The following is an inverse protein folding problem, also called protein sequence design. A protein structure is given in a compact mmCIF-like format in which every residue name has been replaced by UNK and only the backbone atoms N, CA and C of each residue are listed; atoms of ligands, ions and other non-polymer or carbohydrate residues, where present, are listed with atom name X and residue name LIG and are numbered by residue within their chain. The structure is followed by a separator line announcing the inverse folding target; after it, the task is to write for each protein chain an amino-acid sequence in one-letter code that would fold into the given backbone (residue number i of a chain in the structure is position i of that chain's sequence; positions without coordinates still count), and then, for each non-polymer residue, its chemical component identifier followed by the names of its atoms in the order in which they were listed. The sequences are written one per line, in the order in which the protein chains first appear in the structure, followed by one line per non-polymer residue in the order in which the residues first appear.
data_IF_113194370853
#
_entry.id   IF_113194370853
#
_cell.length_a   1.000
_cell.length_b   1.000
_cell.length_c   1.000
_cell.angle_alpha   90.00
_cell.angle_beta   90.00
_cell.angle_gamma   90.00
#
_symmetry.space_group_name_H-M   'P 1'
#
loop_
_entity.id
_entity.type
_entity.pdbx_description
1 polymer ?
#
# COMPACT_ATOMS: atom_id res chain seq x y z
N UNK A 1 10.32 -15.92 -15.61
CA UNK A 1 10.88 -14.75 -15.30
C UNK A 1 11.57 -14.07 -14.09
N UNK A 2 12.95 -14.39 -13.69
CA UNK A 2 12.77 -13.81 -12.34
C UNK A 2 12.96 -12.18 -12.25
N UNK A 3 12.28 -11.51 -12.25
CA UNK A 3 12.59 -9.94 -12.43
C UNK A 3 13.42 -9.57 -10.97
N UNK A 4 14.21 -8.81 -11.26
CA UNK A 4 15.26 -8.50 -9.73
C UNK A 4 14.78 -6.57 -9.83
N UNK A 5 14.50 -7.19 -8.49
CA UNK A 5 13.67 -5.69 -7.80
C UNK A 5 14.37 -4.67 -7.91
N UNK A 6 16.20 -4.57 -7.83
CA UNK A 6 17.03 -4.07 -7.69
C UNK A 6 16.69 -2.65 -8.55
N UNK A 7 15.95 -2.85 -9.49
CA UNK A 7 16.13 -1.92 -10.54
C UNK A 7 17.27 -1.42 -11.70
N UNK A 8 17.64 -1.05 -12.92
CA UNK A 8 18.56 -1.02 -13.44
C UNK A 8 19.52 -0.22 -13.04
N UNK A 9 20.98 0.23 -13.50
CA UNK A 9 21.68 0.93 -12.51
C UNK A 9 21.24 2.54 -12.17
N UNK A 10 22.00 3.37 -10.53
CA UNK A 10 21.55 4.08 -10.59
C UNK A 10 20.67 4.59 -10.23
N UNK A 11 19.83 3.63 -9.46
CA UNK A 11 18.95 4.02 -8.45
C UNK A 11 19.18 4.22 -6.93
N UNK A 12 19.15 5.15 -6.80
CA UNK A 12 19.52 5.76 -5.32
C UNK A 12 19.12 5.72 -4.14
N UNK A 13 18.84 4.56 -3.78
CA UNK A 13 18.47 3.72 -2.22
C UNK A 13 18.85 4.74 -1.44
N UNK A 14 18.03 5.72 -1.18
CA UNK A 14 18.35 6.33 0.05
C UNK A 14 16.81 6.38 1.13
N UNK A 15 16.68 5.82 2.00
CA UNK A 15 16.12 5.69 3.05
C UNK A 15 15.83 6.81 3.31
N UNK A 16 15.20 8.03 2.83
CA UNK A 16 14.86 9.09 3.29
C UNK A 16 14.33 10.15 2.54
N UNK A 17 13.42 9.69 1.26
CA UNK A 17 12.36 10.27 0.87
C UNK A 17 11.32 9.45 0.26
N UNK A 18 10.60 9.47 0.86
CA UNK A 18 9.43 8.86 -0.20
C UNK A 18 9.03 9.85 -1.30
N UNK A 19 9.15 9.36 -2.60
CA UNK A 19 9.29 9.60 -3.82
C UNK A 19 7.59 10.29 -3.91
N UNK A 20 7.08 11.61 -4.24
CA UNK A 20 5.38 11.88 -4.11
C UNK A 20 4.93 11.63 -5.07
N UNK A 21 3.91 10.76 -5.09
CA UNK A 21 3.46 10.04 -6.43
C UNK A 21 1.65 10.06 -5.76
N UNK A 22 1.21 10.96 -5.64
CA UNK A 22 -0.42 11.13 -6.08
C UNK A 22 -0.26 12.24 -7.24
N UNK A 23 -0.75 11.91 -8.43
CA UNK A 23 -0.69 12.34 -9.97
C UNK A 23 0.58 12.26 -10.84
N UNK A 24 0.32 10.96 -11.20
CA UNK A 24 0.97 10.77 -12.48
C UNK A 24 0.06 9.43 -13.20
N UNK A 25 -0.33 9.93 -14.12
CA UNK A 25 -0.65 8.35 -15.05
C UNK A 25 -0.18 8.82 -16.01
N UNK A 26 0.70 7.50 -16.95
CA UNK A 26 -0.01 6.48 -16.98
C UNK A 26 1.14 5.52 -16.96
N UNK A 27 1.13 3.92 -16.84
CA UNK A 27 1.82 2.76 -16.88
C UNK A 27 1.70 2.15 -15.65
N UNK A 28 1.52 0.59 -16.07
CA UNK A 28 1.18 -0.35 -14.83
C UNK A 28 2.67 -1.19 -14.99
N UNK A 29 3.59 -1.46 -14.20
CA UNK A 29 4.18 -2.78 -13.91
C UNK A 29 4.79 -4.01 -12.72
N UNK A 30 4.87 -3.03 -11.51
CA UNK A 30 5.00 -3.07 -10.22
C UNK A 30 4.45 -2.53 -9.02
N UNK A 31 4.03 -3.47 -8.38
CA UNK A 31 2.99 -3.51 -7.01
C UNK A 31 3.64 -2.72 -5.57
N UNK A 32 4.50 -2.36 -5.50
CA UNK A 32 5.07 -1.72 -4.48
C UNK A 32 4.67 -0.20 -3.85
N UNK A 33 4.01 -0.22 -2.88
CA UNK A 33 3.62 0.29 -1.59
C UNK A 33 2.25 1.43 -1.65
N UNK A 34 1.34 1.39 -0.58
CA UNK A 34 0.68 2.08 -0.39
C UNK A 34 1.10 2.89 0.65
N UNK A 35 1.00 4.23 0.57
CA UNK A 35 1.25 4.98 1.25
C UNK A 35 0.59 5.69 2.60
N UNK A 36 0.65 5.45 3.28
CA UNK A 36 -0.45 5.65 4.72
C UNK A 36 -1.20 7.74 4.27
N UNK A 37 -0.27 8.52 3.46
CA UNK A 37 -0.77 9.40 3.28
C UNK A 37 -1.85 9.51 2.66
N UNK A 38 -2.09 8.50 1.35
CA UNK A 38 -3.31 8.42 0.25
C UNK A 38 -4.52 8.64 1.44
N UNK A 39 -4.79 8.53 2.71
CA UNK A 39 -5.88 8.42 3.93
C UNK A 39 -5.83 9.71 3.77
N UNK A 40 -7.00 10.28 4.41
CA UNK A 40 -7.52 11.28 4.75
C UNK A 40 -6.79 11.30 6.06
N UNK A 41 -6.33 12.95 6.74
CA UNK A 41 -5.48 13.59 7.43
C UNK A 41 -5.93 12.48 8.81
N UNK A 42 -7.43 12.52 9.31
CA UNK A 42 -8.26 11.84 10.27
C UNK A 42 -8.06 10.55 10.67
N UNK A 43 -8.19 10.35 9.80
CA UNK A 43 -7.58 8.12 9.58
C UNK A 43 -5.92 7.97 10.06
N UNK A 44 -5.07 8.98 9.19
CA UNK A 44 -3.59 8.74 9.18
C UNK A 44 -2.98 9.87 10.20
N UNK A 45 -3.34 10.31 11.38
CA UNK A 45 -2.43 11.25 12.21
C UNK A 45 -0.78 11.01 12.76
N UNK A 46 -0.46 9.54 12.17
CA UNK A 46 0.90 9.46 12.54
C UNK A 46 1.59 9.14 11.14
N UNK A 47 1.00 9.81 10.12
CA UNK A 47 1.63 9.89 9.07
C UNK A 47 2.17 11.69 8.57
N UNK A 48 3.24 11.87 8.49
CA UNK A 48 4.57 13.27 8.21
C UNK A 48 3.58 13.73 7.16
N UNK A 49 3.24 13.48 6.03
CA UNK A 49 2.57 13.98 5.04
C UNK A 49 0.93 13.73 4.73
N UNK A 50 0.28 13.15 5.74
CA UNK A 50 -0.90 13.28 5.83
C UNK A 50 -1.80 14.12 4.93
N UNK A 51 -2.50 14.48 3.60
CA UNK A 51 -2.78 15.09 2.82
C UNK A 51 -4.42 15.17 3.10
N UNK A 52 -5.11 16.31 3.51
CA UNK A 52 -6.32 16.71 3.64
C UNK A 52 -7.08 16.53 2.73
N UNK A 53 -8.58 16.06 2.76
CA UNK A 53 -9.53 15.64 1.57
C UNK A 53 -8.17 14.37 0.89
N UNK A 54 -7.77 13.34 1.70
CA UNK A 54 -7.67 11.71 0.89
C UNK A 54 -8.54 10.91 0.86
N UNK A 55 -7.75 9.29 0.50
CA UNK A 55 -9.31 8.57 0.24
C UNK A 55 -9.57 8.33 1.60
N UNK A 56 -10.71 8.09 1.56
CA UNK A 56 -11.66 7.39 2.97
C UNK A 56 -10.94 6.04 3.24
N UNK A 57 -11.34 5.17 4.02
CA UNK A 57 -11.01 3.82 4.52
C UNK A 57 -10.83 3.18 3.27
N UNK A 58 -13.03 3.23 2.88
CA UNK A 58 -13.76 2.76 2.15
C UNK A 58 -13.25 2.84 0.72
N UNK A 59 -13.67 4.03 0.14
CA UNK A 59 -12.45 4.50 -0.91
C UNK A 59 -11.24 3.49 -1.51
N UNK A 60 -10.30 3.72 -0.15
CA UNK A 60 -8.74 2.77 -0.30
C UNK A 60 -9.56 1.18 -0.37
N UNK A 61 -10.08 0.66 0.27
CA UNK A 61 -10.58 -0.78 0.04
C UNK A 61 -11.26 -1.00 -1.06
N UNK A 62 -11.92 -0.17 -1.80
CA UNK A 62 -12.65 -0.34 -2.95
C UNK A 62 -11.81 -0.36 -4.00
N UNK A 63 -10.57 0.46 -4.09
CA UNK A 63 -9.53 0.23 -4.76
C UNK A 63 -8.72 -0.70 -4.60
N UNK A 64 -8.38 -1.65 -3.84
CA UNK A 64 -8.03 -2.78 -3.48
C UNK A 64 -8.55 -4.08 -4.27
N UNK A 65 -9.67 -3.82 -3.88
CA UNK A 65 -11.08 -4.89 -4.23
C UNK A 65 -10.87 -4.77 -6.14
N UNK A 66 -10.73 -3.69 -6.85
CA UNK A 66 -10.63 -3.31 -8.09
C UNK A 66 -9.11 -4.27 -8.58
N UNK A 67 -8.40 -3.65 -7.96
CA UNK A 67 -6.90 -3.83 -8.32
C UNK A 67 -6.72 -5.84 -8.69
N UNK A 68 -7.21 -6.68 -7.29
CA UNK A 68 -7.56 -7.59 -7.01
C UNK A 68 -8.26 -9.12 -8.22
N UNK A 69 -9.51 -7.92 -8.82
CA UNK A 69 -10.22 -8.46 -9.54
C UNK A 69 -9.27 -8.15 -11.72
N UNK A 70 -8.42 -7.61 -11.26
CA UNK A 70 -7.95 -7.21 -12.50
C UNK A 70 -5.74 -7.52 -12.49
N UNK A 71 -5.71 -8.09 -11.64
CA UNK A 71 -3.95 -8.58 -11.62
C UNK A 71 -3.65 -9.02 -10.46
N UNK A 72 -2.57 -10.18 -10.23
CA UNK A 72 -1.92 -11.38 -9.63
C UNK A 72 -1.50 -10.23 -8.42
N UNK A 73 -1.58 -10.25 -7.41
CA UNK A 73 -1.27 -9.52 -6.16
C UNK A 73 -0.26 -10.64 -5.63
N UNK A 74 1.02 -10.13 -5.97
CA UNK A 74 2.21 -10.66 -5.36
C UNK A 74 2.94 -10.64 -4.05
N UNK A 75 2.55 -8.99 -3.95
CA UNK A 75 3.46 -8.57 -2.62
C UNK A 75 2.06 -7.56 -2.51
N UNK A 76 2.10 -6.97 -0.98
CA UNK A 76 2.02 -5.23 -0.70
C UNK A 76 2.81 -4.97 0.87
N UNK A 77 2.97 -3.46 0.63
CA UNK A 77 3.70 -2.88 1.60
C UNK A 77 2.54 -1.57 1.90
N UNK A 78 3.25 -1.47 3.38
CA UNK A 78 2.13 -0.49 4.12
C UNK A 78 3.15 0.32 4.42
N UNK A 79 3.51 1.92 3.68
CA UNK A 79 4.57 2.83 4.52
C UNK A 79 4.01 3.88 5.23
N UNK A 80 4.77 4.82 5.54
CA UNK A 80 4.87 6.63 6.42
C UNK A 80 4.08 5.89 7.59
N UNK A 81 4.20 5.07 8.19
CA UNK A 81 3.80 5.17 9.61
C UNK A 81 4.75 5.82 10.45
N UNK A 82 4.70 6.52 11.22
CA UNK A 82 5.20 7.42 12.35
C UNK A 82 4.92 7.30 13.77
N UNK A 83 4.78 6.18 15.01
CA UNK A 83 4.09 6.05 15.33
C UNK A 83 4.38 6.99 16.72
N UNK A 84 5.62 8.13 16.67
CA UNK A 84 5.76 8.84 17.44
C UNK A 84 4.96 10.22 17.30
N UNK A 85 4.67 10.50 16.17
CA UNK A 85 3.00 11.24 15.62
C UNK A 85 1.94 11.03 15.65
N UNK A 86 1.60 9.68 15.72
CA UNK A 86 0.66 9.51 15.69
C UNK A 86 -0.21 9.62 17.63
N UNK A 87 -1.67 9.83 16.85
CA UNK A 87 -2.28 10.26 18.36
C UNK A 87 -2.06 8.74 19.22
N UNK A 88 -2.44 9.22 21.05
CA UNK A 88 -1.92 8.43 22.15
C UNK A 88 -2.84 6.98 21.77
N UNK A 89 -3.99 6.51 20.44
CA UNK A 89 -4.04 5.10 20.56
C UNK A 89 -3.69 4.55 19.35
N UNK A 90 -2.68 4.92 18.66
CA UNK A 90 -1.96 4.38 17.72
C UNK A 90 -2.73 4.03 16.41
N UNK A 91 -3.86 4.54 16.25
CA UNK A 91 -4.81 4.55 15.09
C UNK A 91 -4.49 4.30 13.66
N UNK A 92 -3.07 5.10 13.33
CA UNK A 92 -2.63 4.75 12.10
C UNK A 92 -1.85 3.58 11.84
N UNK A 93 -1.04 3.06 12.76
CA UNK A 93 -0.61 1.66 12.93
C UNK A 93 -1.83 0.50 12.89
N UNK A 94 -3.10 0.81 13.69
CA UNK A 94 -4.40 0.04 13.47
C UNK A 94 -5.24 0.20 12.19
N UNK A 95 -4.96 0.92 11.43
CA UNK A 95 -5.55 0.98 10.42
C UNK A 95 -4.71 0.03 9.37
N UNK A 96 -3.28 0.17 9.66
CA UNK A 96 -2.14 -0.12 8.69
C UNK A 96 -2.63 -1.85 8.93
N UNK A 97 -2.71 -2.29 10.05
CA UNK A 97 -2.77 -3.71 10.49
C UNK A 97 -3.75 -4.40 9.24
N UNK A 98 -5.27 -3.61 9.37
CA UNK A 98 -6.11 -4.11 9.39
C UNK A 98 -5.93 -3.91 7.53
N UNK A 99 -5.41 -2.76 6.59
CA UNK A 99 -4.99 -2.88 5.42
C UNK A 99 -4.55 -4.00 4.82
N UNK A 100 -3.68 -4.57 5.80
CA UNK A 100 -2.71 -5.54 5.81
C UNK A 100 -3.47 -6.90 5.26
N UNK A 101 -4.29 -6.70 6.38
CA UNK A 101 -4.80 -8.18 6.78
C UNK A 101 -6.28 -8.64 5.99
N UNK A 102 -6.53 -7.51 5.30
CA UNK A 102 -7.34 -7.22 3.93
C UNK A 102 -6.76 -7.62 2.71
N UNK A 103 -5.43 -6.97 2.71
CA UNK A 103 -5.02 -7.95 1.28
C UNK A 103 -4.66 -8.56 1.00
N UNK A 104 -3.98 -9.44 2.18
CA UNK A 104 -3.59 -10.64 2.71
C UNK A 104 -5.08 -11.36 2.21
N UNK A 105 -6.43 -11.25 2.46
CA UNK A 105 -7.43 -12.03 2.12
C UNK A 105 -7.86 -11.61 0.57
N UNK A 106 -7.54 -10.81 0.22
CA UNK A 106 -7.45 -10.53 -1.19
C UNK A 106 -6.51 -11.42 -1.70
N UNK A 107 -5.44 -11.77 -1.76
CA UNK A 107 -4.37 -12.25 -1.98
C UNK A 107 -4.63 -13.89 -1.98
N UNK A 108 -5.39 -14.06 -0.73
CA UNK A 108 -5.66 -15.67 -0.53
C UNK A 108 -6.71 -15.60 -1.72
N UNK A 109 -7.60 -15.07 -1.93
CA UNK A 109 -8.85 -15.17 -2.57
C UNK A 109 -8.55 -15.36 -4.10
N UNK A 110 -7.35 -14.94 -4.47
CA UNK A 110 -6.92 -15.51 -6.14
C UNK A 110 -6.81 -16.38 -6.90
N UNK A 111 -7.19 -16.68 -8.03
CA UNK A 111 -7.38 -18.13 -8.16
C UNK A 111 -5.81 -18.82 -8.44
N UNK A 112 -5.03 -17.67 -8.76
CA UNK A 112 -3.63 -18.11 -8.73
C UNK A 112 -2.94 -18.74 -7.60
N UNK A 113 -3.51 -17.96 -7.13
CA UNK A 113 -2.79 -18.46 -5.27
C UNK A 113 -3.29 -19.61 -5.04
N UNK A 114 -4.73 -20.00 -4.63
CA UNK A 114 -5.40 -21.04 -4.79
C UNK A 114 -4.91 -22.00 -5.78
N UNK A 115 -4.53 -22.09 -6.63
CA UNK A 115 -3.98 -23.23 -7.49
C UNK A 115 -2.38 -23.56 -6.78
N UNK A 116 -1.55 -22.37 -6.46
CA UNK A 116 -0.44 -22.52 -5.88
C UNK A 116 -0.32 -23.21 -4.94
N UNK A 117 -1.48 -22.92 -4.18
CA UNK A 117 -1.20 -23.88 -2.52
C UNK A 117 -2.35 -25.11 -1.88
N UNK A 118 -2.80 -25.22 -3.56
CA UNK A 118 -3.83 -26.44 -3.16
C UNK A 118 -4.81 -26.47 -2.49
N UNK A 119 -5.89 -25.64 -2.46
CA UNK A 119 -6.93 -24.88 -1.63
C UNK A 119 -7.63 -24.60 -2.81
#
# INVERSE_FOLDING_TARGET
MKTDMRGEGERSNHGWVGIPTFLRAPYCSDIDTIDADALDVPLVSGCVSAEPNGMSYAELRDCFGAIAARNEIVGFDFVEVNPVLDVGTGVTSYIGAHLVVECLGLVCEQAWWKARVNV
#
